data_IF_219418630011
#
_entry.id   IF_219418630011
#
_cell.length_a   1.000
_cell.length_b   1.000
_cell.length_c   1.000
_cell.angle_alpha   90.00
_cell.angle_beta   90.00
_cell.angle_gamma   90.00
#
_symmetry.space_group_name_H-M   'P 1'
#
loop_
_entity.id
_entity.type
_entity.pdbx_description
1 polymer ?
#
# COMPACT_ATOMS: atom_id res chain seq x y z
N UNK A 1 -10.45 -25.08 1.60
CA UNK A 1 -10.28 -24.12 1.02
C UNK A 1 -11.75 -23.47 1.92
N UNK A 2 -13.07 -23.01 2.65
CA UNK A 2 -13.84 -22.49 3.54
C UNK A 2 -12.70 -22.08 4.82
N UNK A 3 -12.22 -22.84 5.79
CA UNK A 3 -11.14 -22.51 6.61
C UNK A 3 -10.46 -20.69 6.51
N UNK A 4 -9.86 -21.21 5.47
CA UNK A 4 -9.16 -19.48 5.17
C UNK A 4 -10.25 -18.31 5.14
N UNK A 5 -10.89 -18.56 4.58
CA UNK A 5 -12.16 -17.66 4.38
C UNK A 5 -12.82 -17.35 4.63
N UNK A 6 -13.25 -18.17 6.01
CA UNK A 6 -14.33 -18.48 6.78
C UNK A 6 -13.98 -17.92 8.80
N UNK A 7 -12.48 -17.80 8.60
CA UNK A 7 -11.75 -17.73 9.74
C UNK A 7 -12.47 -16.63 10.32
N UNK A 8 -12.55 -16.21 11.45
CA UNK A 8 -11.89 -14.58 12.29
C UNK A 8 -10.34 -14.71 12.91
N UNK A 9 -9.78 -15.53 12.61
CA UNK A 9 -8.22 -15.08 12.60
C UNK A 9 -7.20 -14.53 11.52
N UNK A 10 -6.47 -13.78 11.54
CA UNK A 10 -5.38 -13.24 11.14
C UNK A 10 -4.25 -13.93 10.95
N UNK A 11 -4.32 -14.77 9.84
CA UNK A 11 -3.18 -15.56 9.42
C UNK A 11 -2.63 -14.98 7.87
N UNK A 12 -2.14 -14.05 7.79
CA UNK A 12 -1.49 -13.51 6.51
C UNK A 12 -0.96 -14.38 5.73
N UNK A 13 -0.08 -14.70 4.52
CA UNK A 13 0.41 -15.47 3.87
C UNK A 13 1.46 -14.62 2.96
N UNK A 14 2.53 -13.99 3.74
CA UNK A 14 3.68 -13.16 2.95
C UNK A 14 4.10 -13.87 2.31
N UNK A 15 3.91 -15.10 1.62
CA UNK A 15 5.08 -15.53 0.94
C UNK A 15 4.44 -15.73 -0.62
N UNK A 16 3.15 -15.14 -0.96
CA UNK A 16 2.34 -15.17 -2.02
C UNK A 16 3.35 -14.87 -3.09
N UNK A 17 4.19 -13.47 -2.82
CA UNK A 17 5.07 -13.24 -3.95
C UNK A 17 6.13 -13.63 -4.62
N UNK A 18 6.67 -14.12 -3.15
CA UNK A 18 7.60 -15.43 -3.59
C UNK A 18 7.31 -16.52 -4.69
N UNK A 19 6.50 -16.95 -4.53
CA UNK A 19 5.50 -18.28 -5.35
C UNK A 19 5.55 -17.59 -6.86
N UNK A 20 5.35 -16.12 -6.99
CA UNK A 20 4.85 -15.51 -8.22
C UNK A 20 6.17 -15.51 -9.09
N UNK A 21 7.08 -14.72 -8.72
CA UNK A 21 8.60 -14.93 -9.61
C UNK A 21 10.30 -15.05 -8.63
N UNK A 22 10.54 -15.63 -9.61
CA UNK A 22 11.83 -15.65 -8.86
C UNK A 22 13.02 -14.59 -8.39
N UNK A 23 12.64 -13.24 -8.81
CA UNK A 23 13.29 -11.97 -8.75
C UNK A 23 12.82 -11.64 -7.26
N UNK A 24 11.93 -12.06 -7.32
CA UNK A 24 11.41 -11.47 -5.51
C UNK A 24 12.38 -12.43 -4.49
N UNK A 25 12.32 -12.88 -4.94
CA UNK A 25 13.76 -14.18 -4.15
C UNK A 25 14.89 -14.18 -4.76
N UNK A 26 15.21 -13.75 -5.67
CA UNK A 26 16.52 -13.67 -5.65
C UNK A 26 17.29 -11.91 -4.93
N UNK A 27 16.04 -11.32 -5.10
CA UNK A 27 16.24 -9.74 -4.96
C UNK A 27 16.53 -9.85 -3.21
N UNK A 28 15.52 -10.75 -2.15
CA UNK A 28 15.85 -10.94 -0.55
C UNK A 28 17.14 -12.13 -0.58
N UNK A 29 17.24 -12.88 -1.35
CA UNK A 29 18.41 -13.55 -0.88
C UNK A 29 19.75 -12.80 -1.35
N UNK A 30 19.87 -11.68 -2.13
CA UNK A 30 21.20 -10.45 -2.61
C UNK A 30 21.61 -9.51 -1.63
N UNK A 31 20.19 -9.27 -0.99
CA UNK A 31 20.19 -8.24 0.18
C UNK A 31 18.73 -7.86 0.92
N UNK A 32 18.00 -8.38 0.77
CA UNK A 32 16.51 -8.05 1.39
C UNK A 32 17.38 -8.61 3.04
N UNK A 33 16.59 -8.54 3.98
CA UNK A 33 16.64 -8.94 5.51
C UNK A 33 16.66 -10.03 5.47
N UNK A 34 17.37 -10.79 6.07
CA UNK A 34 16.91 -12.51 6.51
C UNK A 34 15.66 -12.48 6.92
N UNK A 35 15.09 -11.63 7.59
CA UNK A 35 14.46 -11.31 9.23
C UNK A 35 12.70 -10.63 8.22
N UNK A 36 13.09 -10.81 6.66
CA UNK A 36 11.82 -10.47 5.89
C UNK A 36 11.01 -11.08 5.36
N UNK A 37 9.75 -11.87 5.98
CA UNK A 37 9.14 -12.73 5.63
C UNK A 37 8.59 -12.75 3.98
N UNK A 38 8.77 -11.69 3.49
CA UNK A 38 7.94 -10.73 2.11
C UNK A 38 7.14 -10.10 2.36
N UNK A 39 6.73 -9.29 1.48
CA UNK A 39 5.62 -8.22 1.34
C UNK A 39 3.79 -9.05 0.96
N UNK A 40 3.35 -8.28 0.65
CA UNK A 40 1.83 -8.54 0.50
C UNK A 40 1.73 -6.73 0.02
N UNK A 41 0.49 -7.10 -0.95
CA UNK A 41 -0.10 -5.35 -1.37
C UNK A 41 -1.10 -5.05 -1.00
N UNK A 42 -1.03 -3.93 -0.94
CA UNK A 42 -1.69 -2.80 -0.05
C UNK A 42 -2.56 -1.98 -0.69
N UNK A 43 -4.10 -2.22 -0.64
CA UNK A 43 -4.85 -1.06 -1.41
C UNK A 43 -5.12 0.11 -0.52
N UNK A 44 -4.80 1.39 -0.43
CA UNK A 44 -5.05 2.10 0.16
C UNK A 44 -6.48 3.15 -0.26
N UNK A 45 -7.10 3.27 0.80
CA UNK A 45 -8.35 3.87 -0.07
C UNK A 45 -8.76 4.88 1.10
N UNK A 46 -9.52 6.53 0.26
CA UNK A 46 -10.06 7.11 1.23
C UNK A 46 -11.08 6.77 1.99
N UNK A 47 -11.23 7.44 3.16
CA UNK A 47 -12.35 7.42 3.95
C UNK A 47 -13.66 8.02 3.86
N UNK A 48 -13.49 9.13 3.41
CA UNK A 48 -14.51 10.18 3.46
C UNK A 48 -14.97 10.15 1.55
N UNK A 49 -13.61 9.71 0.49
CA UNK A 49 -14.32 10.38 -0.25
C UNK A 49 -14.40 8.68 -1.70
N UNK A 50 -13.98 7.86 -0.81
CA UNK A 50 -13.83 6.63 -1.13
C UNK A 50 -12.97 6.20 -2.76
N UNK A 51 -11.98 6.97 -2.70
CA UNK A 51 -10.93 7.22 -3.84
C UNK A 51 -9.84 6.20 -3.65
N UNK A 52 -9.49 5.32 -4.39
CA UNK A 52 -8.48 4.73 -3.97
C UNK A 52 -7.24 5.30 -4.21
N UNK A 53 -6.19 5.64 -3.37
CA UNK A 53 -5.47 6.47 -2.98
C UNK A 53 -4.19 6.31 -3.44
N UNK A 54 -3.43 4.69 -3.80
CA UNK A 54 -2.37 4.07 -3.98
C UNK A 54 -2.58 2.72 -3.66
N UNK A 55 -1.92 1.75 -4.33
CA UNK A 55 -1.46 0.48 -3.99
C UNK A 55 -0.13 0.45 -3.75
N UNK A 56 0.37 -0.75 -2.75
CA UNK A 56 1.46 -0.51 -1.85
C UNK A 56 1.61 -1.35 -1.95
N UNK A 57 3.22 -1.80 -0.70
CA UNK A 57 3.53 -2.77 -0.19
C UNK A 57 3.76 -2.66 1.28
N UNK A 58 3.08 -3.76 2.23
CA UNK A 58 3.79 -3.93 3.33
C UNK A 58 4.05 -5.94 3.59
N UNK A 59 4.84 -5.48 5.18
CA UNK A 59 5.60 -6.54 5.24
C UNK A 59 5.18 -6.54 6.62
N UNK A 60 5.09 -7.64 7.41
CA UNK A 60 4.38 -8.16 8.70
C UNK A 60 5.22 -7.04 10.08
N UNK A 61 6.19 -6.31 9.48
CA UNK A 61 6.97 -5.30 10.64
C UNK A 61 6.05 -4.19 10.43
N UNK A 62 5.98 -3.55 9.00
CA UNK A 62 5.04 -2.43 8.66
C UNK A 62 3.74 -2.38 9.21
N UNK A 63 3.31 -3.28 9.05
CA UNK A 63 1.89 -3.32 9.39
C UNK A 63 1.70 -3.35 10.80
N UNK A 64 2.51 -3.94 11.36
CA UNK A 64 2.10 -4.18 13.08
C UNK A 64 2.62 -2.25 13.46
N UNK A 65 3.73 -1.99 12.78
CA UNK A 65 4.13 -0.29 13.07
C UNK A 65 2.24 0.40 12.81
N UNK A 66 1.97 0.15 11.54
CA UNK A 66 0.68 0.98 11.29
C UNK A 66 -0.40 0.87 11.97
N UNK A 67 -0.80 -0.08 12.89
CA UNK A 67 -1.65 -0.72 13.57
C UNK A 67 -1.33 0.06 15.00
N UNK A 68 0.19 -0.04 15.15
CA UNK A 68 0.16 0.33 16.58
C UNK A 68 0.34 1.93 16.89
N UNK A 69 0.80 2.37 15.75
CA UNK A 69 0.84 4.39 16.04
C UNK A 69 -0.54 4.83 14.93
N UNK A 70 -1.35 3.77 14.32
CA UNK A 70 -2.53 4.34 13.82
C UNK A 70 -2.67 4.96 12.80
N UNK A 71 -1.49 5.26 11.69
CA UNK A 71 -0.78 6.17 10.74
C UNK A 71 -0.30 5.18 9.62
N UNK A 72 -0.36 5.62 8.68
CA UNK A 72 -0.19 5.39 7.53
C UNK A 72 1.05 5.10 6.94
N UNK A 73 1.90 3.41 7.60
CA UNK A 73 3.13 2.89 7.92
C UNK A 73 3.04 2.18 6.45
N UNK A 74 4.28 1.75 5.38
CA UNK A 74 4.02 0.86 4.44
C UNK A 74 5.80 0.33 4.39
N UNK A 75 5.66 -0.32 3.55
CA UNK A 75 7.18 -0.89 3.30
C UNK A 75 7.52 -0.59 1.83
N UNK A 76 8.72 0.44 1.83
CA UNK A 76 9.05 0.51 0.71
C UNK A 76 10.10 -0.31 -0.22
N UNK A 77 9.62 -1.10 -1.71
CA UNK A 77 10.28 -2.16 -2.07
C UNK A 77 11.46 -1.76 -2.53
N UNK A 78 11.10 -1.02 -3.53
CA UNK A 78 12.33 0.02 -3.59
C UNK A 78 13.55 0.01 -2.99
N UNK A 79 13.21 0.32 -1.47
CA UNK A 79 14.36 0.74 -0.71
C UNK A 79 14.82 -0.06 0.45
N UNK A 80 13.60 -1.04 0.12
CA UNK A 80 14.06 -2.26 1.49
C UNK A 80 13.71 -1.42 2.51
N UNK A 81 12.91 -0.93 2.93
CA UNK A 81 13.26 -0.05 4.43
C UNK A 81 11.08 0.86 4.97
N UNK A 82 11.24 0.77 6.10
CA UNK A 82 9.83 1.60 6.60
C UNK A 82 9.67 2.86 5.47
N UNK A 83 8.42 3.07 4.95
CA UNK A 83 7.67 4.13 4.49
C UNK A 83 6.75 4.47 5.32
N UNK A 84 7.21 5.64 6.19
CA UNK A 84 6.11 6.18 6.99
C UNK A 84 5.72 7.62 6.56
N UNK A 85 4.45 7.64 5.26
CA UNK A 85 4.11 8.46 4.73
C UNK A 85 3.75 9.75 5.81
N UNK A 86 4.75 11.02 5.58
CA UNK A 86 4.50 12.11 6.13
C UNK A 86 5.17 12.62 7.80
N UNK A 87 6.37 11.33 7.72
CA UNK A 87 7.06 11.24 9.06
C UNK A 87 7.50 12.52 9.10
N UNK A 88 8.33 13.29 8.27
CA UNK A 88 8.84 14.30 8.17
C UNK A 88 8.13 15.47 7.97
N UNK A 89 7.18 15.62 7.20
CA UNK A 89 6.77 16.51 6.42
C UNK A 89 5.24 16.95 7.16
N UNK A 90 5.09 15.84 8.13
CA UNK A 90 3.43 16.37 8.83
C UNK A 90 2.48 15.84 7.89
N UNK A 91 2.96 15.34 7.10
CA UNK A 91 1.49 14.65 5.73
C UNK A 91 1.04 13.46 6.14
N UNK A 92 0.62 13.28 6.91
CA UNK A 92 0.48 11.80 7.28
C UNK A 92 -0.73 11.54 6.97
N UNK A 93 -1.24 10.16 7.04
CA UNK A 93 -2.59 9.71 7.05
C UNK A 93 -2.97 8.88 8.18
N UNK A 94 -4.33 9.13 8.86
CA UNK A 94 -4.50 8.25 10.04
C UNK A 94 -5.32 6.91 9.53
N UNK A 95 -4.62 5.86 10.13
CA UNK A 95 -5.09 4.56 9.96
C UNK A 95 -6.28 4.04 10.39
N UNK A 96 -7.88 4.59 9.66
CA UNK A 96 -9.21 3.98 10.60
C UNK A 96 -9.46 2.82 10.74
N UNK A 97 -9.18 1.76 9.75
CA UNK A 97 -9.70 1.03 9.36
C UNK A 97 -8.77 -0.35 8.67
N UNK A 98 -8.90 -1.44 8.81
CA UNK A 98 -7.95 -2.28 8.30
C UNK A 98 -8.82 -3.67 7.59
N UNK A 99 -8.76 -3.75 6.27
CA UNK A 99 -9.44 -4.90 5.66
C UNK A 99 -8.26 -6.09 5.41
N UNK A 100 -8.38 -7.29 5.67
CA UNK A 100 -8.12 -8.45 4.74
C UNK A 100 -9.36 -8.97 3.87
N UNK A 101 -7.94 -9.79 2.64
CA UNK A 101 -9.15 -10.47 1.66
C UNK A 101 -9.59 -11.77 1.87
N UNK A 102 -10.39 -12.63 1.37
CA UNK A 102 -10.40 -13.68 1.77
C UNK A 102 -9.38 -14.68 1.70
N UNK A 103 -8.71 -14.95 0.65
CA UNK A 103 -7.19 -15.57 0.78
C UNK A 103 -5.97 -15.02 1.92
N UNK A 104 -6.58 -13.87 2.85
CA UNK A 104 -4.95 -13.35 3.29
C UNK A 104 -3.99 -13.16 3.01
N UNK A 105 -3.73 -12.73 1.62
CA UNK A 105 -2.76 -12.38 1.06
C UNK A 105 -2.98 -10.72 0.72
N UNK A 106 -3.94 -10.00 0.36
CA UNK A 106 -3.34 -8.18 0.50
C UNK A 106 -4.39 -8.03 1.69
N UNK A 107 -4.18 -6.46 1.79
CA UNK A 107 -4.99 -5.63 2.66
C UNK A 107 -5.40 -4.47 1.84
N UNK A 108 -6.48 -3.97 2.75
CA UNK A 108 -7.37 -2.72 2.27
C UNK A 108 -7.01 -1.73 3.35
N UNK A 109 -6.46 -0.57 3.44
CA UNK A 109 -6.21 0.43 4.54
C UNK A 109 -7.22 1.83 4.16
N UNK A 110 -7.88 1.67 5.46
CA UNK A 110 -9.28 3.21 5.19
C UNK A 110 -7.94 4.27 6.32
N UNK A 111 -8.50 5.35 5.29
CA UNK A 111 -7.46 5.86 5.62
C UNK A 111 -8.05 7.95 5.25
N UNK A 112 -7.82 8.41 6.09
CA UNK A 112 -7.97 9.88 6.22
C UNK A 112 -6.69 10.77 6.44
N UNK A 113 -6.54 11.64 5.65
CA UNK A 113 -5.00 12.48 5.58
C UNK A 113 -5.41 13.64 6.50
N UNK A 114 -4.07 13.74 6.98
CA UNK A 114 -4.30 14.48 8.02
C UNK A 114 -3.73 15.80 7.50
N UNK A 115 -3.01 16.04 6.30
CA UNK A 115 -2.70 17.22 5.51
C UNK A 115 -1.96 16.64 4.41
N UNK A 116 -2.08 17.10 2.79
CA UNK A 116 -1.53 17.11 2.03
C UNK A 116 -1.91 15.45 1.04
N UNK A 117 -1.27 15.29 0.50
CA UNK A 117 -1.91 14.01 -0.41
C UNK A 117 -0.63 12.64 -0.71
N UNK A 118 -0.69 11.81 -1.26
CA UNK A 118 0.32 10.24 -1.38
C UNK A 118 1.07 11.06 -2.31
N UNK A 119 0.73 11.30 -3.67
CA UNK A 119 1.31 11.68 -4.81
C UNK A 119 2.49 12.76 -4.37
N UNK A 120 3.34 13.18 -4.76
CA UNK A 120 4.21 13.99 -5.18
C UNK A 120 4.07 15.39 -5.79
N UNK A 121 2.92 15.26 -6.76
CA UNK A 121 2.61 15.85 -8.11
C UNK A 121 1.54 16.58 -7.48
N UNK A 122 1.07 18.15 -7.39
CA UNK A 122 -0.07 18.77 -7.24
C UNK A 122 -0.66 19.14 -8.65
N UNK A 123 -2.13 19.49 -8.84
CA UNK A 123 -2.81 19.76 -9.74
C UNK A 123 -2.67 21.25 -10.11
N UNK A 124 -3.31 22.32 -10.61
CA UNK A 124 -2.80 23.68 -11.10
C UNK A 124 -3.56 24.17 -9.88
N UNK A 125 -4.43 23.78 -9.08
CA UNK A 125 -4.71 24.47 -7.89
C UNK A 125 -3.95 24.45 -6.66
N UNK A 126 -2.82 23.49 -7.10
CA UNK A 126 -2.14 23.21 -5.95
C UNK A 126 -2.50 22.14 -4.78
N UNK A 127 -3.62 21.26 -5.04
CA UNK A 127 -4.12 20.19 -4.29
C UNK A 127 -3.19 19.14 -4.66
N UNK A 128 -2.84 18.26 -3.71
CA UNK A 128 -2.27 17.10 -3.98
C UNK A 128 -3.44 16.17 -4.51
N UNK A 129 -2.56 14.89 -5.52
CA UNK A 129 -3.11 14.28 -6.20
C UNK A 129 -3.16 12.42 -5.56
N UNK A 130 -3.92 11.99 -6.32
CA UNK A 130 -3.84 10.15 -5.80
C UNK A 130 -3.08 10.10 -6.34
N UNK A 131 -2.97 8.82 -6.68
CA UNK A 131 -1.43 7.98 -7.79
C UNK A 131 -2.48 7.88 -8.94
N UNK A 132 -3.32 7.78 -8.81
CA UNK A 132 -4.42 6.94 -10.19
C UNK A 132 -4.77 8.36 -10.87
N UNK A 133 -4.25 9.63 -10.93
CA UNK A 133 -4.87 10.93 -11.84
C UNK A 133 -4.21 10.84 -13.37
N UNK A 134 -4.24 9.90 -13.76
CA UNK A 134 -4.01 9.26 -15.31
C UNK A 134 -4.81 7.91 -15.99
N UNK A 135 -5.45 8.49 -16.94
CA UNK A 135 -6.20 7.30 -17.76
C UNK A 135 -5.82 7.21 -18.45
N UNK A 136 -6.18 5.70 -18.65
CA UNK A 136 -5.25 4.78 -20.09
C UNK A 136 -6.35 4.63 -20.75
N UNK A 137 -6.21 5.14 -22.25
CA UNK A 137 -7.15 4.93 -23.59
C UNK A 137 -6.80 3.69 -23.84
N UNK A 138 -8.02 3.27 -23.79
CA UNK A 138 -7.39 1.54 -24.20
C UNK A 138 -7.18 1.10 -25.75
N UNK A 139 -7.36 1.79 -26.47
CA UNK A 139 -7.48 1.46 -27.71
C UNK A 139 -5.91 2.47 -27.95
N UNK A 140 -5.25 3.81 -27.70
CA UNK A 140 -3.98 4.26 -28.47
C UNK A 140 -2.63 3.76 -27.23
N UNK A 141 -3.25 3.76 -26.03
CA UNK A 141 -2.49 3.59 -24.77
C UNK A 141 -1.63 4.56 -24.52
N UNK A 142 -2.62 5.48 -24.48
CA UNK A 142 -2.39 6.87 -23.73
C UNK A 142 -2.43 7.32 -23.41
N UNK A 143 -1.96 8.06 -22.16
CA UNK A 143 -2.37 8.37 -21.15
C UNK A 143 -2.83 10.09 -20.64
N UNK A 144 -3.99 10.33 -20.09
CA UNK A 144 -5.08 11.63 -20.04
C UNK A 144 -5.31 12.41 -18.48
N UNK A 145 -4.45 13.27 -17.92
CA UNK A 145 -4.41 13.47 -16.62
C UNK A 145 -5.76 14.05 -16.31
N UNK A 146 -6.71 13.16 -15.48
CA UNK A 146 -7.85 13.39 -15.40
C UNK A 146 -7.89 14.39 -14.18
N UNK A 147 -6.90 15.19 -13.31
CA UNK A 147 -6.51 16.17 -12.22
C UNK A 147 -5.50 17.02 -12.93
N UNK A 148 -5.69 17.98 -14.08
CA UNK A 148 -4.83 18.89 -14.51
C UNK A 148 -4.18 19.95 -13.16
#
# INVERSE_FOLDING_TARGET
MGQLEESSELTLDFTKLEKVGKQVSDTRAAGGAEHDPGVIPVAVQNADTKEVILVAYTNEFAMKESFAKKKLILWSTSRNKLWFKGETSGETFDLLEAYVNCEQNSLLYIVRPCRGGICHTKNAAGAPRNCYYRKIDFETLKLTNVNP
#
